data_IF_049961498934
#
_entry.id   IF_049961498934
#
_cell.length_a   1.000
_cell.length_b   1.000
_cell.length_c   1.000
_cell.angle_alpha   90.00
_cell.angle_beta   90.00
_cell.angle_gamma   90.00
#
_symmetry.space_group_name_H-M   'P 1'
#
loop_
_entity.id
_entity.type
_entity.pdbx_description
1 polymer ?
#
# COMPACT_ATOMS: atom_id res chain seq x y z
N UNK A 1 4.93 -13.12 17.61
CA UNK A 1 6.61 -13.06 18.26
C UNK A 1 6.54 -13.46 20.02
N UNK A 2 5.81 -13.04 20.47
CA UNK A 2 6.05 -13.73 21.94
C UNK A 2 6.11 -15.27 21.91
N UNK A 3 5.68 -16.09 21.28
CA UNK A 3 5.28 -17.51 21.13
C UNK A 3 6.94 -17.87 21.20
N UNK A 4 7.34 -17.40 19.61
CA UNK A 4 8.65 -18.10 19.07
C UNK A 4 9.65 -17.32 20.37
N UNK A 5 9.66 -16.38 21.01
CA UNK A 5 10.92 -15.71 22.24
C UNK A 5 10.63 -17.04 23.05
N UNK A 6 9.58 -17.59 23.51
CA UNK A 6 9.18 -18.42 25.19
C UNK A 6 9.93 -19.71 24.38
N UNK A 7 9.84 -20.14 23.15
CA UNK A 7 9.90 -21.47 22.03
C UNK A 7 11.92 -21.28 21.96
N UNK A 8 12.12 -20.26 22.07
CA UNK A 8 13.82 -19.73 21.57
C UNK A 8 14.07 -19.87 20.69
N UNK A 9 13.12 -19.63 18.96
CA UNK A 9 13.40 -19.86 17.88
C UNK A 9 13.14 -18.38 17.16
N UNK A 10 13.31 -17.30 18.20
CA UNK A 10 13.15 -16.30 17.74
C UNK A 10 14.71 -15.43 16.62
N UNK A 11 14.32 -14.83 15.63
CA UNK A 11 15.04 -14.53 15.19
C UNK A 11 15.07 -13.08 14.45
N UNK A 12 15.35 -12.26 14.28
CA UNK A 12 15.64 -10.56 14.21
C UNK A 12 15.08 -10.41 12.56
N UNK A 13 14.01 -9.88 12.25
CA UNK A 13 13.44 -9.93 10.89
C UNK A 13 12.63 -8.49 10.72
N UNK A 14 13.14 -7.61 9.43
CA UNK A 14 12.32 -6.35 9.42
C UNK A 14 10.70 -7.12 9.18
N UNK A 15 9.90 -6.38 9.71
CA UNK A 15 8.38 -6.98 9.46
C UNK A 15 7.59 -5.76 8.95
N UNK A 16 6.67 -5.53 7.93
CA UNK A 16 5.93 -5.41 7.05
C UNK A 16 5.19 -5.46 6.90
N UNK A 17 3.64 -5.37 7.66
CA UNK A 17 2.26 -6.23 7.87
C UNK A 17 1.44 -4.97 6.79
N UNK A 18 0.29 -5.75 5.86
CA UNK A 18 -0.06 -5.50 5.35
C UNK A 18 -2.33 -5.58 5.76
N UNK A 19 -2.71 -5.80 4.75
CA UNK A 19 -3.88 -6.18 4.70
C UNK A 19 -4.38 -7.44 4.75
N UNK A 20 -3.16 -8.67 4.45
CA UNK A 20 -2.90 -9.74 4.35
C UNK A 20 -2.79 -10.56 5.71
N UNK A 21 -2.00 -9.75 6.36
CA UNK A 21 -1.90 -10.17 7.81
C UNK A 21 -2.76 -9.76 9.07
N UNK A 22 -3.81 -8.68 8.48
CA UNK A 22 -4.83 -8.08 9.28
C UNK A 22 -3.88 -7.31 10.21
N UNK A 23 -3.07 -6.63 10.20
CA UNK A 23 -1.95 -5.25 10.58
C UNK A 23 -2.84 -4.33 9.94
N UNK A 24 -3.39 -4.39 8.65
CA UNK A 24 -3.85 -2.98 8.54
C UNK A 24 -5.68 -4.00 7.65
N UNK A 25 -6.46 -3.03 8.60
CA UNK A 25 -7.62 -2.98 8.59
C UNK A 25 -8.95 -1.87 7.67
N UNK A 26 -10.02 -1.82 6.99
CA UNK A 26 -10.59 -0.93 6.98
C UNK A 26 -11.88 -1.11 7.53
N UNK A 27 -12.50 -0.23 8.19
CA UNK A 27 -13.77 -0.30 8.93
C UNK A 27 -14.86 -0.09 7.78
N UNK A 28 -16.20 -0.28 8.16
CA UNK A 28 -17.17 0.39 7.25
C UNK A 28 -17.60 1.37 6.89
N UNK A 29 -18.09 1.59 5.75
CA UNK A 29 -18.39 2.70 5.34
C UNK A 29 -19.37 3.43 6.31
N UNK A 30 -19.28 5.14 6.24
CA UNK A 30 -20.35 5.80 6.93
C UNK A 30 -21.50 5.99 6.10
N UNK A 31 -22.69 6.23 6.86
CA UNK A 31 -23.84 6.81 5.69
C UNK A 31 -23.98 7.99 4.85
N UNK A 32 -22.42 8.16 5.10
CA UNK A 32 -22.29 9.67 4.41
C UNK A 32 -21.97 9.08 3.06
N UNK A 33 -21.46 7.72 2.78
CA UNK A 33 -20.95 7.51 1.65
C UNK A 33 -21.76 7.07 0.30
N UNK A 34 -22.16 7.87 -0.65
CA UNK A 34 -22.86 7.43 -1.63
C UNK A 34 -23.15 5.55 -1.85
N UNK A 35 -23.89 5.44 -2.58
CA UNK A 35 -24.67 4.49 -3.26
C UNK A 35 -23.65 3.90 -3.62
N UNK A 36 -23.23 2.07 -3.49
CA UNK A 36 -22.50 1.52 -3.84
C UNK A 36 -20.82 1.52 -3.67
N UNK A 37 -20.47 2.47 -2.96
CA UNK A 37 -18.98 2.77 -2.58
C UNK A 37 -19.08 1.88 -1.60
N UNK A 38 -19.57 1.46 -0.83
CA UNK A 38 -19.18 0.22 0.02
C UNK A 38 -18.64 -1.29 -0.91
N UNK A 39 -19.66 -1.27 -1.72
CA UNK A 39 -19.36 -2.52 -2.96
C UNK A 39 -18.11 -2.20 -3.48
N UNK A 40 -17.52 -1.60 -3.72
CA UNK A 40 -16.12 -0.63 -4.84
C UNK A 40 -15.16 -0.99 -4.18
N UNK A 41 -15.13 -0.33 -2.49
CA UNK A 41 -13.96 -0.65 -1.51
C UNK A 41 -14.21 -2.08 -1.39
N UNK A 42 -14.84 -2.74 -1.09
CA UNK A 42 -15.15 -4.20 -0.91
C UNK A 42 -14.44 -5.14 -2.29
N UNK A 43 -14.60 -4.81 -3.29
CA UNK A 43 -13.98 -5.06 -4.52
C UNK A 43 -12.55 -5.07 -4.64
N UNK A 44 -12.10 -3.68 -4.67
CA UNK A 44 -10.47 -3.32 -4.37
C UNK A 44 -9.99 -3.94 -3.14
N UNK A 45 -10.49 -3.95 -2.61
CA UNK A 45 -9.97 -4.70 -0.67
C UNK A 45 -9.38 -6.33 -1.49
N UNK A 46 -10.61 -6.93 -1.79
CA UNK A 46 -10.44 -8.19 -2.35
C UNK A 46 -9.08 -8.42 -3.26
N UNK A 47 -8.75 -7.39 -4.36
CA UNK A 47 -7.91 -7.45 -5.29
C UNK A 47 -6.72 -7.13 -4.20
N UNK A 48 -6.98 -6.74 -4.17
CA UNK A 48 -5.33 -6.32 -2.97
C UNK A 48 -4.84 -7.23 -1.84
N UNK A 49 -5.79 -7.72 -1.65
CA UNK A 49 -5.55 -8.98 -0.92
C UNK A 49 -4.95 -10.37 -1.59
N UNK A 50 -5.72 -10.48 -2.34
CA UNK A 50 -5.95 -11.92 -3.65
C UNK A 50 -4.36 -11.58 -4.47
N UNK A 51 -3.45 -10.48 -4.14
CA UNK A 51 -2.56 -9.89 -5.26
C UNK A 51 -2.44 -9.17 -6.58
N UNK A 52 -3.65 -9.56 -6.83
CA UNK A 52 -4.19 -8.71 -8.38
C UNK A 52 -4.48 -7.29 -8.27
N UNK A 53 -4.45 -6.71 -7.46
CA UNK A 53 -4.16 -5.29 -7.55
C UNK A 53 -3.16 -4.48 -6.53
N UNK A 54 -1.90 -4.29 -7.09
CA UNK A 54 -0.63 -3.41 -6.28
C UNK A 54 -0.70 -2.34 -7.00
N UNK A 55 -1.07 -1.40 -5.39
CA UNK A 55 -1.16 0.22 -5.56
C UNK A 55 0.05 0.76 -6.30
N UNK A 56 1.44 0.16 -5.99
CA UNK A 56 2.68 0.90 -6.62
C UNK A 56 2.98 0.35 -8.24
N UNK A 57 2.04 -0.76 -9.17
CA UNK A 57 2.43 -0.72 -10.46
C UNK A 57 1.92 0.09 -11.16
N UNK A 58 3.31 0.46 -12.36
CA UNK A 58 2.92 1.34 -13.14
C UNK A 58 2.38 1.30 -14.34
N UNK A 59 2.20 1.96 -15.29
CA UNK A 59 2.75 3.35 -15.11
C UNK A 59 2.23 4.09 -13.97
N UNK A 60 3.21 5.21 -13.38
CA UNK A 60 2.98 5.88 -12.46
C UNK A 60 3.97 7.49 -12.95
N UNK A 61 3.69 8.20 -12.86
CA UNK A 61 4.69 9.70 -13.02
C UNK A 61 3.99 10.44 -11.74
N UNK A 62 5.73 10.82 -11.74
CA UNK A 62 5.85 12.05 -10.49
C UNK A 62 5.23 13.51 -11.28
N UNK A 63 4.58 14.58 -9.78
CA UNK A 63 3.90 15.41 -10.07
C UNK A 63 4.95 16.89 -11.25
N UNK A 64 6.00 16.06 -11.91
CA UNK A 64 6.44 16.74 -12.72
C UNK A 64 6.59 16.02 -14.31
N UNK A 65 5.72 14.66 -14.11
CA UNK A 65 5.38 14.55 -15.33
C UNK A 65 6.43 12.82 -15.79
N UNK A 66 7.67 13.21 -14.99
CA UNK A 66 8.42 12.39 -15.32
C UNK A 66 8.20 11.06 -15.05
N UNK A 67 8.41 9.86 -15.58
CA UNK A 67 8.20 8.76 -15.44
C UNK A 67 8.85 8.45 -14.34
N UNK A 68 8.20 7.30 -13.06
CA UNK A 68 9.14 6.74 -12.01
C UNK A 68 8.69 5.08 -11.98
N UNK A 69 7.89 4.77 -12.44
CA UNK A 69 7.28 3.49 -12.52
C UNK A 69 7.19 2.71 -13.69
N UNK A 70 7.08 2.19 -14.54
CA UNK A 70 7.36 1.60 -16.33
C UNK A 70 6.16 1.07 -16.08
N UNK A 71 5.66 0.98 -17.07
CA UNK A 71 4.32 -0.24 -17.09
C UNK A 71 4.50 -1.61 -16.76
N UNK A 72 3.52 -2.39 -16.32
CA UNK A 72 4.21 -3.75 -15.34
C UNK A 72 4.85 -3.60 -15.04
N UNK A 73 5.88 -2.68 -14.11
CA UNK A 73 6.89 -2.62 -13.13
C UNK A 73 5.90 -2.39 -11.88
N UNK A 74 6.67 -3.18 -10.86
CA UNK A 74 5.91 -2.40 -9.66
C UNK A 74 6.86 -2.22 -8.54
N UNK A 75 6.74 -0.77 -8.03
CA UNK A 75 7.84 -0.58 -6.65
C UNK A 75 8.35 -1.54 -5.66
N UNK A 76 9.55 -1.61 -5.20
CA UNK A 76 10.20 -2.36 -3.89
C UNK A 76 9.27 -1.66 -3.02
N UNK A 77 9.61 -2.96 -2.09
CA UNK A 77 9.14 -2.10 -0.61
C UNK A 77 10.64 -1.48 -0.06
N UNK A 78 11.47 -1.48 -0.69
CA UNK A 78 12.63 -0.61 -0.19
C UNK A 78 12.26 0.64 -0.62
N UNK A 79 11.74 1.08 -1.83
CA UNK A 79 11.84 1.86 -2.37
C UNK A 79 10.69 2.85 -2.32
N UNK A 80 9.75 2.03 -1.64
CA UNK A 80 8.64 2.46 -0.92
C UNK A 80 8.92 3.06 0.22
N UNK A 81 9.53 2.59 1.14
CA UNK A 81 10.27 3.36 2.58
C UNK A 81 11.33 4.48 1.90
N UNK A 82 11.88 4.57 1.07
CA UNK A 82 12.44 5.77 0.76
C UNK A 82 11.83 6.54 -0.16
N UNK A 83 10.61 6.83 -0.42
CA UNK A 83 10.15 7.34 -1.13
C UNK A 83 9.64 8.94 -1.14
N UNK A 84 10.50 9.71 -1.62
CA UNK A 84 10.70 11.27 -1.99
C UNK A 84 10.37 11.75 -2.70
N UNK A 85 8.96 12.09 -3.26
CA UNK A 85 8.62 12.52 -4.59
C UNK A 85 7.00 11.93 -4.80
N UNK A 86 6.49 12.88 -5.27
CA UNK A 86 4.85 12.91 -5.12
C UNK A 86 4.29 12.86 -6.47
N UNK A 87 3.17 11.22 -7.00
CA UNK A 87 2.74 10.94 -7.66
C UNK A 87 1.99 12.10 -8.48
N UNK A 88 1.01 12.61 -9.56
CA UNK A 88 0.75 13.46 -10.65
C UNK A 88 -0.09 13.65 -10.16
N UNK A 89 -0.49 15.01 -9.90
CA UNK A 89 -1.59 15.43 -9.36
C UNK A 89 -1.82 15.80 -7.95
N UNK A 90 -0.71 15.57 -7.31
CA UNK A 90 -0.61 15.68 -5.66
C UNK A 90 -0.11 17.29 -5.96
N UNK A 91 -1.14 18.15 -5.16
CA UNK A 91 -0.38 19.79 -5.04
C UNK A 91 0.49 19.80 -3.52
N UNK A 92 2.07 19.71 -3.32
CA UNK A 92 2.57 19.71 -1.99
C UNK A 92 3.87 19.61 -2.53
N UNK A 93 4.74 20.19 -1.15
CA UNK A 93 5.79 20.36 -1.65
C UNK A 93 7.10 19.23 -0.47
N UNK A 94 8.20 18.54 -0.71
CA UNK A 94 8.27 18.24 0.27
C UNK A 94 9.65 19.01 1.36
N UNK A 95 9.68 19.44 2.19
CA UNK A 95 10.28 20.17 2.56
C UNK A 95 11.31 19.20 3.10
N UNK A 96 12.75 19.88 2.60
CA UNK A 96 14.20 18.98 3.16
C UNK A 96 14.60 19.94 3.78
#
# INVERSE_FOLDING_TARGET
QVKSVMDGTWVAENYWGGLNDDVVLLTPLTKNAPDGAQAKVDEVLAKIKDGSFNIFQGPILDQTGTEKIAAGAAMSDEDQLGLMWFVKGVNGVIEQ
#
